data_IF_166469638093
#
_entry.id   IF_166469638093
#
_cell.length_a   1.000
_cell.length_b   1.000
_cell.length_c   1.000
_cell.angle_alpha   90.00
_cell.angle_beta   90.00
_cell.angle_gamma   90.00
#
_symmetry.space_group_name_H-M   'P 1'
#
loop_
_entity.id
_entity.type
_entity.pdbx_description
1 polymer ?
#
# COMPACT_ATOMS: atom_id res chain seq x y z
N UNK A 1 -14.58 -10.68 -3.35
CA UNK A 1 -13.21 -9.65 -2.75
C UNK A 1 -12.74 -8.90 -3.87
N UNK A 2 -12.23 -7.88 -4.09
CA UNK A 2 -11.87 -7.03 -5.24
C UNK A 2 -10.28 -7.69 -6.10
N UNK A 3 -10.53 -7.62 -7.01
CA UNK A 3 -9.49 -8.38 -7.70
C UNK A 3 -8.32 -7.65 -7.16
N UNK A 4 -8.37 -6.40 -7.49
CA UNK A 4 -6.83 -5.21 -6.92
C UNK A 4 -6.15 -5.41 -5.59
N UNK A 5 -7.32 -5.89 -4.85
CA UNK A 5 -6.74 -6.27 -3.45
C UNK A 5 -6.03 -7.51 -3.00
N UNK A 6 -6.57 -8.98 -3.87
CA UNK A 6 -6.20 -9.66 -4.02
C UNK A 6 -4.76 -10.02 -4.47
N UNK A 7 -4.48 -9.13 -5.60
CA UNK A 7 -3.45 -8.94 -5.91
C UNK A 7 -2.41 -8.61 -4.95
N UNK A 8 -2.76 -7.48 -3.82
CA UNK A 8 -2.00 -6.93 -2.84
C UNK A 8 -1.53 -7.63 -2.00
N UNK A 9 -2.58 -8.95 -1.70
CA UNK A 9 -2.73 -9.83 -0.32
C UNK A 9 -1.63 -10.61 -1.17
N UNK A 10 -1.70 -11.24 -2.23
CA UNK A 10 -0.47 -12.52 -3.37
C UNK A 10 0.88 -12.14 -2.63
N UNK A 11 0.81 -10.09 -3.01
CA UNK A 11 1.99 -9.76 -2.81
C UNK A 11 2.67 -9.97 -1.44
N UNK A 12 1.76 -9.34 -0.42
CA UNK A 12 2.02 -9.50 0.93
C UNK A 12 2.44 -10.68 1.18
N UNK A 13 1.91 -12.02 1.02
CA UNK A 13 2.70 -13.03 1.09
C UNK A 13 3.85 -13.77 0.29
N UNK A 14 3.69 -13.34 -0.81
CA UNK A 14 4.76 -13.70 -1.62
C UNK A 14 6.24 -12.21 -0.94
N UNK A 15 6.52 -11.56 -0.43
CA UNK A 15 6.90 -10.37 0.14
C UNK A 15 7.37 -11.64 2.21
N UNK A 16 6.04 -12.21 2.65
CA UNK A 16 6.86 -12.91 3.79
C UNK A 16 7.52 -14.23 3.49
N UNK A 17 7.44 -14.39 2.64
CA UNK A 17 8.00 -16.07 2.11
C UNK A 17 8.98 -15.71 1.75
N UNK A 18 9.45 -14.23 1.38
CA UNK A 18 10.98 -13.79 1.13
C UNK A 18 11.70 -13.10 2.15
N UNK A 19 10.78 -13.81 3.35
CA UNK A 19 11.73 -12.92 4.83
C UNK A 19 11.46 -11.28 4.99
N UNK A 20 10.71 -10.91 4.24
CA UNK A 20 10.32 -9.34 4.05
C UNK A 20 9.28 -9.30 5.21
N UNK A 21 8.57 -8.34 5.59
CA UNK A 21 7.63 -7.85 6.20
C UNK A 21 6.29 -8.15 5.36
N UNK A 22 4.82 -8.80 5.47
CA UNK A 22 3.87 -9.05 5.10
C UNK A 22 3.05 -8.05 4.43
N UNK A 23 3.66 -7.14 3.66
CA UNK A 23 2.69 -6.11 3.05
C UNK A 23 3.12 -6.27 1.29
N UNK A 24 1.88 -5.78 0.68
CA UNK A 24 1.59 -5.68 -1.00
C UNK A 24 0.80 -4.66 -1.14
N UNK A 25 1.05 -4.25 -2.53
CA UNK A 25 0.57 -2.86 -2.70
C UNK A 25 0.20 -3.00 -4.50
N UNK A 26 -1.08 -2.02 -5.18
CA UNK A 26 -1.20 -1.81 -6.24
C UNK A 26 -1.70 -0.44 -6.51
N UNK A 27 -1.21 -0.12 -7.58
CA UNK A 27 -1.63 1.07 -8.08
C UNK A 27 -2.58 1.10 -9.03
N UNK A 28 -3.70 1.37 -9.64
CA UNK A 28 -4.76 1.44 -10.56
C UNK A 28 -4.91 2.53 -11.10
N UNK A 29 -4.97 2.82 -12.51
CA UNK A 29 -6.05 3.66 -13.29
C UNK A 29 -7.17 3.35 -14.14
N UNK A 30 -8.63 3.36 -14.05
CA UNK A 30 -9.53 2.40 -14.09
C UNK A 30 -9.32 1.13 -13.92
N UNK A 31 -9.49 0.24 -15.48
CA UNK A 31 -9.03 -0.68 -15.38
C UNK A 31 -7.08 -1.81 -15.48
N UNK A 32 -6.41 -0.68 -15.20
CA UNK A 32 -4.85 -0.67 -16.16
C UNK A 32 -4.10 -0.41 -14.40
N UNK A 33 -3.38 -1.45 -14.51
CA UNK A 33 -2.19 -2.03 -12.84
C UNK A 33 -1.42 -1.14 -13.66
N UNK A 34 -0.84 0.24 -13.14
CA UNK A 34 0.09 0.81 -13.33
C UNK A 34 1.22 0.36 -12.18
N UNK A 35 0.96 -0.20 -11.50
CA UNK A 35 2.70 -0.84 -10.45
C UNK A 35 1.75 -1.81 -9.37
N UNK A 36 2.58 -2.72 -9.06
CA UNK A 36 3.00 -4.23 -8.32
C UNK A 36 3.85 -3.99 -7.50
N UNK A 37 3.49 -3.66 -5.77
CA UNK A 37 4.82 -4.02 -5.17
C UNK A 37 4.52 -4.41 -3.68
N UNK A 38 5.74 -5.18 -3.13
CA UNK A 38 5.69 -5.83 -1.67
C UNK A 38 6.71 -5.34 -1.24
N UNK A 39 6.97 -5.37 -0.06
CA UNK A 39 7.99 -5.18 0.63
C UNK A 39 9.05 -6.15 0.76
N UNK A 40 10.32 -5.21 0.43
CA UNK A 40 11.77 -5.84 0.60
C UNK A 40 12.78 -5.59 1.02
N UNK A 41 12.33 -4.67 2.28
CA UNK A 41 13.19 -3.89 3.41
C UNK A 41 14.72 -4.82 3.59
N UNK A 42 14.00 -6.02 4.15
CA UNK A 42 15.30 -7.27 4.40
C UNK A 42 16.04 -7.61 3.11
N UNK A 43 15.71 -7.93 2.10
CA UNK A 43 16.10 -8.59 1.00
C UNK A 43 16.88 -7.55 0.10
N UNK A 44 16.67 -5.86 0.37
CA UNK A 44 17.05 -5.45 -0.22
C UNK A 44 17.92 -4.29 0.11
N UNK A 45 17.71 -4.47 2.13
CA UNK A 45 18.99 -3.87 2.82
C UNK A 45 18.91 -2.40 2.82
N UNK A 46 17.03 -2.09 2.82
CA UNK A 46 16.65 -0.42 2.16
C UNK A 46 15.55 -0.51 3.47
N UNK A 47 15.12 0.78 4.13
CA UNK A 47 14.22 0.71 5.50
C UNK A 47 13.03 1.45 4.39
N UNK A 48 13.41 2.12 3.36
CA UNK A 48 12.51 2.69 2.39
C UNK A 48 11.74 2.18 1.42
N UNK A 49 11.52 0.78 1.49
CA UNK A 49 11.52 -0.31 0.47
C UNK A 49 10.24 -0.89 0.66
N UNK A 50 9.26 -0.13 1.23
CA UNK A 50 7.98 -0.80 1.99
C UNK A 50 7.11 -0.86 0.16
N UNK A 51 5.98 -1.62 0.26
CA UNK A 51 5.17 -1.74 -0.84
C UNK A 51 4.20 -0.76 -1.41
N UNK A 52 4.35 0.55 -0.93
CA UNK A 52 3.86 1.47 -1.05
C UNK A 52 4.71 2.34 -2.44
N UNK A 53 5.70 2.27 -1.88
CA UNK A 53 7.17 2.58 -2.13
C UNK A 53 7.35 2.15 -3.73
N UNK A 54 7.35 0.99 -3.86
CA UNK A 54 7.89 0.09 -5.04
C UNK A 54 6.81 -0.04 -6.05
N UNK A 55 5.43 0.40 -5.32
CA UNK A 55 4.56 0.07 -6.63
C UNK A 55 4.63 2.03 -6.96
N UNK A 56 5.09 2.79 -6.21
CA UNK A 56 5.09 4.07 -7.08
C UNK A 56 6.72 4.11 -7.98
N UNK A 57 7.34 3.29 -8.00
CA UNK A 57 8.78 3.12 -8.06
C UNK A 57 8.57 2.59 -9.80
N UNK A 58 7.73 1.63 -9.44
CA UNK A 58 7.25 0.66 -10.86
C UNK A 58 5.93 1.21 -11.42
N UNK A 59 4.94 2.05 -11.12
CA UNK A 59 4.49 3.25 -12.27
C UNK A 59 5.26 3.81 -12.44
N UNK A 60 6.29 4.22 -11.84
CA UNK A 60 7.62 5.39 -12.73
C UNK A 60 6.56 6.78 -12.68
N UNK A 61 7.52 7.76 -13.46
CA UNK A 61 6.89 8.99 -13.41
C UNK A 61 5.71 9.11 -14.34
N UNK A 62 4.87 9.77 -13.71
CA UNK A 62 3.31 9.95 -14.49
C UNK A 62 3.06 11.71 -14.85
N UNK A 63 2.72 11.72 -15.47
CA UNK A 63 2.16 13.65 -15.93
C UNK A 63 1.17 13.78 -15.25
N UNK A 64 0.49 13.01 -14.26
CA UNK A 64 -0.35 13.25 -13.29
C UNK A 64 -1.00 11.58 -12.76
N UNK A 65 -1.30 11.87 -11.31
CA UNK A 65 -2.54 10.64 -10.75
C UNK A 65 -3.59 10.64 -10.33
N UNK A 66 -4.48 11.66 -11.51
CA UNK A 66 -5.68 11.63 -11.62
C UNK A 66 -6.35 10.30 -11.57
N UNK A 67 -7.19 9.95 -11.26
CA UNK A 67 -8.27 8.90 -11.38
C UNK A 67 -7.30 7.31 -10.80
N UNK A 68 -6.71 7.56 -10.15
CA UNK A 68 -5.80 6.47 -9.65
C UNK A 68 -6.49 6.14 -8.14
N UNK A 69 -6.28 4.56 -7.96
CA UNK A 69 -6.65 4.23 -6.52
C UNK A 69 -5.30 3.67 -6.03
N UNK A 70 -4.52 3.53 -4.80
CA UNK A 70 -3.78 2.34 -4.18
C UNK A 70 -4.41 1.14 -3.32
N UNK A 71 -4.33 0.08 -3.90
CA UNK A 71 -4.52 -0.73 -2.86
C UNK A 71 -3.26 -1.27 -2.16
N UNK A 72 -3.81 -1.50 -0.92
CA UNK A 72 -2.61 -1.95 0.35
C UNK A 72 -3.10 -2.73 1.29
N UNK A 73 -2.43 -3.79 1.05
CA UNK A 73 -2.96 -5.23 2.29
C UNK A 73 -2.96 -4.49 3.54
N UNK A 74 -2.18 -3.16 4.07
CA UNK A 74 -1.82 -3.03 5.55
C UNK A 74 -2.16 -1.20 5.02
N UNK A 75 -2.72 -0.58 6.03
CA UNK A 75 -2.78 1.00 6.52
C UNK A 75 -0.96 1.51 5.82
N UNK A 76 -1.21 2.36 4.99
CA UNK A 76 0.45 2.54 4.75
C UNK A 76 0.84 3.53 5.98
N UNK A 77 2.12 3.54 6.35
CA UNK A 77 2.64 4.24 7.51
C UNK A 77 2.78 5.63 6.79
N UNK A 78 3.46 6.68 7.61
CA UNK A 78 3.63 8.33 7.70
C UNK A 78 5.20 8.28 6.56
N UNK A 79 5.25 7.32 6.63
CA UNK A 79 6.65 7.80 5.09
C UNK A 79 6.04 6.75 3.77
N UNK A 80 5.01 6.54 3.52
CA UNK A 80 4.38 6.48 2.84
C UNK A 80 3.24 7.12 2.20
N UNK A 81 2.38 7.55 3.68
CA UNK A 81 1.51 8.64 3.20
C UNK A 81 2.19 9.88 2.75
N UNK A 82 3.21 10.14 2.92
CA UNK A 82 4.32 11.48 1.96
C UNK A 82 3.74 11.00 0.69
N UNK A 83 4.72 10.03 0.11
CA UNK A 83 4.48 10.32 -1.47
C UNK A 83 3.39 10.14 -2.01
N UNK A 84 2.03 9.48 -1.47
CA UNK A 84 0.44 9.50 -2.12
C UNK A 84 -0.19 11.05 -1.81
N UNK A 85 0.28 12.05 -0.73
CA UNK A 85 0.20 13.38 -0.29
C UNK A 85 0.68 13.88 -1.77
N UNK A 86 1.98 13.37 -1.78
CA UNK A 86 3.05 14.73 -2.59
C UNK A 86 2.53 14.46 -4.43
N UNK A 87 1.99 13.16 -4.43
CA UNK A 87 1.89 13.00 -6.15
C UNK A 87 0.09 12.79 -6.42
N UNK A 88 -0.88 13.14 -5.36
CA UNK A 88 -2.03 13.24 -5.27
C UNK A 88 -2.41 12.16 -5.94
N UNK A 89 -2.74 11.12 -5.20
CA UNK A 89 -3.26 10.11 -5.26
C UNK A 89 -4.35 9.80 -4.72
N UNK A 90 -5.62 10.35 -5.25
CA UNK A 90 -7.05 10.43 -5.13
C UNK A 90 -7.19 9.81 -4.12
N UNK A 91 -7.20 8.67 -4.24
CA UNK A 91 -7.85 7.49 -3.47
C UNK A 91 -7.08 6.27 -2.92
N UNK A 92 -7.33 5.61 -1.85
CA UNK A 92 -6.19 4.22 -1.07
C UNK A 92 -7.79 3.48 -0.85
N UNK A 93 -7.45 2.23 -0.58
CA UNK A 93 -8.42 0.93 -0.35
C UNK A 93 -7.50 0.30 0.88
N UNK A 94 -7.58 0.12 1.50
CA UNK A 94 -6.82 -0.76 2.79
C UNK A 94 -7.55 -2.10 2.98
N UNK A 95 -6.79 -3.10 3.26
CA UNK A 95 -7.17 -4.13 3.35
C UNK A 95 -6.93 -4.73 5.02
N UNK A 96 -6.55 -3.69 6.26
CA UNK A 96 -6.17 -3.87 7.56
C UNK A 96 -5.83 -2.60 7.71
N UNK A 97 -6.09 -1.91 9.52
CA UNK A 97 -5.25 -0.80 9.81
C UNK A 97 -4.54 -1.94 10.72
N UNK A 98 -3.95 -0.94 11.47
CA UNK A 98 -2.95 -1.52 12.97
C UNK A 98 -2.85 -0.27 13.77
N UNK A 99 -2.46 -0.40 14.77
CA UNK A 99 -2.42 0.50 15.94
C UNK A 99 -1.49 1.78 15.74
N UNK A 100 -1.85 3.06 15.59
CA UNK A 100 -0.78 4.01 15.55
C UNK A 100 -1.17 4.38 14.02
N UNK A 101 -1.77 4.07 13.42
CA UNK A 101 -2.18 4.49 12.00
C UNK A 101 -2.65 5.94 12.06
N UNK A 102 -3.34 6.41 12.98
CA UNK A 102 -4.09 7.49 12.93
C UNK A 102 -3.51 8.53 12.67
N UNK A 103 -2.17 8.88 12.82
CA UNK A 103 -1.41 10.07 12.42
C UNK A 103 -0.86 9.56 10.86
N UNK A 104 -0.84 8.87 10.58
CA UNK A 104 -0.91 8.68 8.74
C UNK A 104 -2.40 8.50 7.89
N UNK A 105 -3.16 8.40 8.64
CA UNK A 105 -4.65 8.86 8.14
C UNK A 105 -4.85 10.40 8.34
N UNK A 106 -4.55 10.88 9.43
CA UNK A 106 -5.18 12.11 9.50
C UNK A 106 -4.67 13.18 8.11
N UNK A 107 -3.37 12.67 8.18
CA UNK A 107 -2.10 13.50 7.09
C UNK A 107 -2.83 13.37 5.94
N UNK A 108 -3.35 11.80 5.17
CA UNK A 108 -4.32 11.78 4.20
C UNK A 108 -5.39 12.80 4.19
N UNK A 109 -6.01 12.33 4.93
CA UNK A 109 -7.57 13.07 4.96
C UNK A 109 -7.34 14.55 5.08
N UNK A 110 -6.66 14.86 5.50
CA UNK A 110 -6.64 16.60 5.83
C UNK A 110 -5.66 17.01 4.12
N UNK A 111 -5.41 16.42 3.28
CA UNK A 111 -4.91 16.44 1.96
C UNK A 111 -5.88 15.69 0.83
N UNK A 112 -6.93 15.70 1.15
CA UNK A 112 -8.29 15.34 0.54
C UNK A 112 -7.99 13.71 -0.13
N UNK A 113 -7.41 12.35 0.35
CA UNK A 113 -7.06 11.41 0.06
C UNK A 113 -8.46 10.66 0.39
N UNK A 114 -9.19 9.78 0.08
CA UNK A 114 -10.54 8.88 0.12
C UNK A 114 -9.53 7.88 0.47
N UNK A 115 -10.07 7.55 1.61
CA UNK A 115 -9.41 6.34 2.44
C UNK A 115 -11.07 5.12 3.05
N UNK A 116 -10.38 3.95 2.09
CA UNK A 116 -11.60 2.50 3.15
C UNK A 116 -10.75 1.82 3.28
N UNK A 117 -11.09 1.36 4.52
CA UNK A 117 -10.30 0.40 5.51
C UNK A 117 -11.83 -0.87 5.22
N UNK A 118 -11.23 -1.79 4.82
CA UNK A 118 -11.72 -2.95 4.98
C UNK A 118 -11.94 -4.32 5.86
N UNK A 119 -10.67 -4.26 6.51
CA UNK A 119 -11.02 -4.67 8.12
C UNK A 119 -10.63 -6.42 7.63
N UNK A 120 -9.91 -6.60 6.74
CA UNK A 120 -10.22 -8.20 5.92
C UNK A 120 -9.01 -8.72 7.06
N UNK A 121 -10.20 -10.41 7.64
CA UNK A 121 -9.44 -10.96 8.33
C UNK A 121 -8.02 -11.47 8.02
N UNK A 122 -8.14 -11.75 6.52
CA UNK A 122 -6.43 -12.36 5.93
C UNK A 122 -5.57 -11.29 5.86
N UNK A 123 -5.90 -10.21 5.88
CA UNK A 123 -5.05 -8.96 5.83
C UNK A 123 -4.72 -8.90 7.41
N UNK A 124 -5.61 -9.09 8.77
CA UNK A 124 -5.25 -8.38 9.78
C UNK A 124 -4.30 -9.84 10.44
N UNK A 125 -4.44 -10.99 9.73
CA UNK A 125 -3.61 -12.09 9.71
C UNK A 125 -2.33 -11.98 9.94
N UNK A 126 -2.19 -11.63 8.29
CA UNK A 126 -0.52 -11.07 7.54
C UNK A 126 0.06 -10.28 9.08
N UNK A 127 -0.92 -9.53 9.65
CA UNK A 127 -0.27 -8.42 10.34
C UNK A 127 0.10 -9.20 11.56
N UNK A 128 -0.05 -9.80 12.35
CA UNK A 128 -0.39 -10.82 13.76
C UNK A 128 0.61 -11.96 13.58
N UNK A 129 1.05 -11.95 12.65
CA UNK A 129 2.64 -12.84 12.19
C UNK A 129 3.64 -12.18 11.53
N UNK A 130 3.31 -10.48 11.68
CA UNK A 130 4.37 -9.60 11.15
C UNK A 130 5.81 -9.09 12.52
N UNK A 131 5.19 -9.19 13.80
CA UNK A 131 6.07 -9.45 14.79
C UNK A 131 6.59 -10.17 14.99
#
# INVERSE_FOLDING_TARGET
>A
MDKYMQIAIVEAKAAQAEGNYPYGSVLVRGTEIMGVGRNHMNTHNDPTSHAEIEVIRAAGLQENYTGTIMYASAFPCLMCAGPIVMLRIPEIIVGASWEGCETSQTLMEANGVKITILELEECKELLRNSG
#
